data_IF_453725024169
#
_entry.id   IF_453725024169
#
_cell.length_a   1.000
_cell.length_b   1.000
_cell.length_c   1.000
_cell.angle_alpha   90.00
_cell.angle_beta   90.00
_cell.angle_gamma   90.00
#
_symmetry.space_group_name_H-M   'P 1'
#
loop_
_entity.id
_entity.type
_entity.pdbx_description
1 polymer ?
#
# COMPACT_ATOMS: atom_id res chain seq x y z
N UNK A 1 14.21 -23.02 -35.49
CA UNK A 1 13.56 -23.31 -36.37
C UNK A 1 12.33 -24.27 -35.08
N UNK A 2 12.93 -25.64 -35.32
CA UNK A 2 12.31 -26.65 -34.14
C UNK A 2 11.53 -25.96 -33.18
N UNK A 3 12.00 -25.40 -32.54
CA UNK A 3 11.97 -24.46 -31.09
C UNK A 3 10.50 -23.58 -31.12
N UNK A 4 10.48 -23.35 -32.72
CA UNK A 4 8.80 -22.41 -32.73
C UNK A 4 8.13 -23.59 -32.64
N UNK A 5 8.02 -24.59 -33.78
CA UNK A 5 7.53 -25.65 -33.95
C UNK A 5 6.28 -26.63 -32.69
N UNK A 6 7.68 -26.71 -32.04
CA UNK A 6 6.94 -27.42 -30.60
C UNK A 6 6.11 -26.24 -29.53
N UNK A 7 6.43 -25.28 -29.84
CA UNK A 7 5.71 -24.15 -29.06
C UNK A 7 4.24 -24.30 -29.45
N UNK A 8 4.00 -25.01 -30.53
CA UNK A 8 2.47 -25.20 -30.95
C UNK A 8 1.77 -26.56 -30.88
N UNK A 9 2.86 -27.01 -31.77
CA UNK A 9 2.60 -29.12 -31.63
C UNK A 9 2.55 -29.81 -30.17
N UNK A 10 2.82 -29.15 -29.26
CA UNK A 10 2.99 -29.76 -28.16
C UNK A 10 1.53 -29.46 -27.54
N UNK A 11 0.90 -28.69 -27.83
CA UNK A 11 -0.52 -28.38 -27.62
C UNK A 11 -1.55 -29.16 -27.70
N UNK A 12 -1.99 -29.74 -26.92
CA UNK A 12 -3.23 -30.86 -27.20
C UNK A 12 -4.39 -30.62 -27.79
N UNK A 13 -4.25 -29.16 -27.67
CA UNK A 13 -5.78 -28.74 -28.15
C UNK A 13 -4.97 -28.12 -29.97
N UNK A 14 -4.45 -28.08 -30.15
CA UNK A 14 -3.48 -28.64 -31.95
C UNK A 14 -3.84 -29.13 -32.51
N UNK A 15 -4.59 -29.32 -33.66
CA UNK A 15 -4.43 -30.19 -34.77
C UNK A 15 -3.21 -30.36 -35.77
N UNK A 16 -2.25 -31.47 -35.81
CA UNK A 16 -1.31 -31.35 -36.32
C UNK A 16 -1.36 -31.68 -38.06
N UNK A 17 -1.29 -30.62 -38.98
CA UNK A 17 -1.06 -31.08 -40.19
C UNK A 17 0.16 -31.18 -40.51
N UNK A 18 0.85 -31.94 -41.73
CA UNK A 18 1.80 -32.82 -41.59
C UNK A 18 1.73 -32.94 -43.42
N UNK A 19 2.46 -31.88 -44.04
CA UNK A 19 2.64 -31.73 -45.66
C UNK A 19 3.72 -32.86 -46.11
N UNK A 20 3.54 -33.69 -46.75
CA UNK A 20 4.50 -34.41 -47.33
C UNK A 20 4.52 -34.71 -48.74
N UNK A 21 5.62 -34.68 -49.44
CA UNK A 21 5.38 -34.82 -50.95
C UNK A 21 5.56 -36.70 -51.41
N UNK A 22 4.99 -37.08 -52.20
CA UNK A 22 4.63 -38.14 -52.71
C UNK A 22 6.13 -38.50 -53.46
N UNK A 23 7.25 -37.76 -53.67
CA UNK A 23 8.15 -38.58 -54.38
C UNK A 23 9.00 -38.77 -53.06
N UNK A 24 9.00 -38.48 -52.00
CA UNK A 24 9.75 -38.73 -50.71
C UNK A 24 9.69 -39.84 -49.98
N UNK A 25 10.20 -40.69 -49.36
CA UNK A 25 9.93 -41.92 -48.40
C UNK A 25 9.35 -41.29 -47.50
N UNK A 26 8.52 -41.11 -46.91
CA UNK A 26 7.43 -40.70 -45.31
C UNK A 26 8.27 -40.83 -44.37
N UNK A 27 8.75 -42.35 -44.33
CA UNK A 27 9.11 -42.16 -42.92
C UNK A 27 10.36 -41.84 -42.44
N UNK A 28 11.24 -41.18 -43.04
CA UNK A 28 12.27 -40.14 -43.03
C UNK A 28 11.81 -38.84 -42.84
N UNK A 29 10.60 -38.68 -43.23
CA UNK A 29 10.14 -36.98 -43.44
C UNK A 29 10.27 -36.47 -42.13
N UNK A 30 10.61 -35.44 -41.53
CA UNK A 30 11.54 -34.19 -40.64
C UNK A 30 9.84 -34.45 -39.33
N UNK A 31 9.08 -33.51 -40.11
CA UNK A 31 7.69 -32.87 -39.90
C UNK A 31 7.15 -33.88 -39.46
N UNK A 32 6.94 -35.43 -39.95
CA UNK A 32 6.09 -36.23 -39.62
C UNK A 32 6.75 -37.37 -37.75
N UNK A 33 8.25 -37.33 -37.86
CA UNK A 33 8.55 -37.75 -36.60
C UNK A 33 8.27 -36.39 -35.52
N UNK A 34 8.49 -35.41 -36.27
CA UNK A 34 8.03 -34.28 -34.67
C UNK A 34 6.66 -34.19 -34.85
N UNK A 35 5.85 -34.46 -35.18
CA UNK A 35 4.63 -34.70 -34.89
C UNK A 35 4.39 -36.23 -33.97
N UNK A 36 4.69 -37.29 -34.39
CA UNK A 36 5.14 -38.62 -33.67
C UNK A 36 5.50 -38.47 -32.53
N UNK A 37 6.34 -37.21 -32.08
CA UNK A 37 7.04 -37.42 -30.96
C UNK A 37 6.15 -37.00 -29.91
N UNK A 38 5.12 -35.77 -30.23
CA UNK A 38 3.81 -35.29 -29.59
C UNK A 38 2.64 -35.77 -29.46
N UNK A 39 2.12 -37.16 -31.03
CA UNK A 39 1.06 -37.48 -30.70
C UNK A 39 1.92 -39.11 -31.45
N UNK A 40 2.51 -39.98 -29.85
CA UNK A 40 2.30 -40.89 -31.04
C UNK A 40 1.36 -41.73 -31.50
N UNK A 41 0.14 -41.91 -30.55
CA UNK A 41 -1.26 -42.75 -31.46
C UNK A 41 -1.65 -41.69 -32.56
N UNK A 42 -1.10 -40.76 -33.11
CA UNK A 42 -1.56 -39.57 -33.86
C UNK A 42 -3.24 -39.40 -34.17
N UNK A 43 -3.47 -39.13 -33.20
CA UNK A 43 -4.97 -38.78 -32.65
C UNK A 43 -5.38 -37.02 -32.96
N UNK A 44 -4.41 -36.50 -33.54
CA UNK A 44 -4.75 -35.23 -34.07
C UNK A 44 -3.54 -34.69 -34.83
N UNK A 45 -3.28 -35.54 -35.69
CA UNK A 45 -2.41 -35.77 -36.59
C UNK A 45 -3.04 -35.87 -37.83
N UNK A 46 -3.14 -35.23 -38.97
CA UNK A 46 -3.12 -35.50 -40.51
C UNK A 46 -2.07 -35.14 -41.40
N UNK A 47 -1.86 -36.13 -42.32
CA UNK A 47 -1.16 -36.05 -43.10
C UNK A 47 -1.70 -35.72 -44.71
N UNK A 48 -1.11 -34.82 -45.26
CA UNK A 48 -1.49 -34.90 -46.58
C UNK A 48 -0.01 -34.75 -47.65
N UNK A 49 -0.19 -35.82 -48.14
CA UNK A 49 0.27 -36.23 -49.52
C UNK A 49 0.29 -35.22 -50.38
N UNK A 50 1.34 -34.64 -51.30
CA UNK A 50 1.38 -33.73 -52.80
C UNK A 50 2.42 -34.38 -53.48
N UNK A 51 2.33 -33.84 -54.36
CA UNK A 51 2.96 -33.50 -56.04
C UNK A 51 2.89 -35.13 -56.42
N UNK A 52 1.69 -35.79 -56.08
CA UNK A 52 1.24 -37.27 -56.71
C UNK A 52 1.54 -37.53 -58.66
N UNK A 53 1.70 -36.59 -58.58
CA UNK A 53 2.41 -36.05 -60.45
C UNK A 53 3.92 -36.75 -60.38
N UNK A 54 4.58 -36.85 -59.49
CA UNK A 54 5.91 -36.63 -59.55
C UNK A 54 6.53 -37.88 -58.97
N UNK A 55 5.28 -39.26 -58.85
CA UNK A 55 5.75 -39.96 -58.81
C UNK A 55 6.59 -40.87 -59.36
N UNK A 56 7.71 -42.07 -59.60
CA UNK A 56 8.53 -42.52 -60.65
C UNK A 56 6.82 -44.04 -60.77
N UNK A 57 6.82 -44.07 -62.08
CA UNK A 57 6.22 -45.57 -62.06
C UNK A 57 6.45 -47.03 -61.88
N UNK A 58 5.66 -47.38 -60.70
CA UNK A 58 5.85 -48.76 -60.45
C UNK A 58 5.96 -48.74 -58.69
N UNK A 59 5.85 -47.07 -58.39
CA UNK A 59 6.60 -47.35 -56.79
C UNK A 59 4.59 -46.38 -56.11
N UNK A 60 4.08 -46.64 -56.86
CA UNK A 60 2.32 -46.30 -57.20
C UNK A 60 1.71 -46.68 -55.86
N UNK A 61 1.94 -48.05 -56.18
CA UNK A 61 1.21 -49.06 -54.94
C UNK A 61 1.93 -49.29 -53.44
N UNK A 62 3.29 -48.24 -53.24
CA UNK A 62 3.98 -48.18 -52.09
C UNK A 62 2.66 -46.88 -51.24
N UNK A 63 2.69 -45.89 -52.33
CA UNK A 63 1.95 -44.80 -51.62
C UNK A 63 0.60 -45.01 -51.55
N UNK A 64 0.36 -46.13 -52.27
CA UNK A 64 -1.54 -45.95 -51.96
C UNK A 64 -1.96 -47.11 -50.58
N UNK A 65 -0.82 -47.91 -50.02
CA UNK A 65 -0.56 -48.50 -48.95
C UNK A 65 -0.25 -47.38 -47.51
N UNK A 66 0.42 -46.50 -48.16
CA UNK A 66 0.71 -45.77 -47.09
C UNK A 66 -0.66 -44.76 -46.77
N UNK A 67 -1.63 -44.13 -47.90
CA UNK A 67 -2.65 -43.92 -48.02
C UNK A 67 -3.52 -44.31 -47.32
N UNK A 68 -3.77 -46.11 -47.34
CA UNK A 68 -4.24 -46.55 -47.08
C UNK A 68 -4.27 -47.11 -45.91
N UNK A 69 -3.29 -46.12 -45.23
CA UNK A 69 -2.77 -46.41 -43.50
C UNK A 69 -2.55 -48.42 -42.62
N UNK A 70 -1.69 -48.09 -43.96
CA UNK A 70 -0.90 -49.86 -43.61
C UNK A 70 0.71 -49.71 -43.10
N UNK A 71 1.16 -48.19 -43.53
CA UNK A 71 2.62 -48.14 -42.83
C UNK A 71 2.72 -47.78 -41.99
N UNK A 72 2.33 -46.61 -42.11
CA UNK A 72 2.03 -45.83 -40.46
C UNK A 72 0.58 -45.30 -40.12
N UNK A 73 -0.04 -45.83 -39.07
CA UNK A 73 -1.01 -45.45 -38.77
C UNK A 73 -1.08 -44.29 -37.81
N UNK A 74 -2.04 -43.38 -38.33
CA UNK A 74 -3.19 -42.30 -38.08
C UNK A 74 -4.39 -42.22 -38.01
N UNK A 75 -4.71 -42.07 -36.95
CA UNK A 75 -6.28 -41.97 -36.69
C UNK A 75 -7.06 -40.76 -37.29
N UNK A 76 -6.90 -40.39 -38.11
CA UNK A 76 -7.34 -38.80 -38.84
C UNK A 76 -6.69 -39.55 -40.31
N UNK A 77 -6.01 -40.51 -40.41
CA UNK A 77 -5.69 -40.82 -41.90
C UNK A 77 -4.70 -39.83 -43.05
N UNK A 78 -4.66 -40.07 -44.17
CA UNK A 78 -3.97 -39.62 -44.99
C UNK A 78 -4.98 -39.08 -46.32
N UNK A 79 -4.70 -37.69 -46.93
CA UNK A 79 -5.48 -37.11 -47.93
C UNK A 79 -4.09 -36.94 -49.08
N UNK A 80 -4.57 -37.30 -50.41
CA UNK A 80 -3.68 -36.97 -51.38
C UNK A 80 -4.20 -36.05 -52.53
N UNK A 81 -3.64 -34.88 -52.80
CA UNK A 81 -4.23 -33.82 -53.24
C UNK A 81 -2.59 -33.46 -54.84
N UNK A 82 -3.21 -32.72 -55.84
CA UNK A 82 -2.68 -32.51 -56.31
C UNK A 82 -2.81 -30.72 -56.20
N UNK A 83 -1.08 -30.33 -56.15
CA UNK A 83 -1.12 -28.71 -56.43
C UNK A 83 -1.23 -28.13 -57.72
N UNK A 84 -1.66 -26.99 -58.42
CA UNK A 84 -0.73 -26.45 -59.06
C UNK A 84 1.01 -26.14 -59.41
N UNK A 85 1.32 -26.90 -60.60
CA UNK A 85 2.97 -26.83 -60.89
C UNK A 85 2.97 -25.59 -61.33
N UNK A 86 4.59 -25.44 -61.12
CA UNK A 86 4.96 -24.11 -61.30
C UNK A 86 4.54 -22.89 -62.31
N UNK A 87 4.57 -23.84 -63.57
CA UNK A 87 4.06 -23.40 -64.94
C UNK A 87 2.96 -23.22 -64.81
N UNK A 88 2.00 -23.60 -64.29
CA UNK A 88 0.66 -23.31 -64.06
C UNK A 88 0.19 -22.44 -63.07
N UNK A 89 0.85 -22.15 -62.58
CA UNK A 89 1.03 -20.64 -61.65
C UNK A 89 1.60 -19.41 -62.24
N UNK A 90 2.30 -19.58 -63.00
CA UNK A 90 2.87 -18.35 -63.87
C UNK A 90 1.98 -17.89 -65.28
N UNK A 91 1.10 -19.46 -65.70
CA UNK A 91 0.42 -19.26 -66.49
C UNK A 91 -1.18 -18.55 -66.03
N UNK A 92 -1.21 -18.08 -65.00
CA UNK A 92 -1.97 -17.78 -64.49
C UNK A 92 -3.71 -18.76 -64.63
N UNK A 93 -3.07 -19.93 -63.89
CA UNK A 93 -4.44 -21.12 -64.15
C UNK A 93 -5.61 -20.63 -62.62
N UNK A 94 -6.70 -20.52 -63.57
CA UNK A 94 -7.55 -20.34 -62.49
C UNK A 94 -8.54 -21.39 -61.98
N UNK A 95 -8.68 -21.57 -60.09
CA UNK A 95 -8.76 -22.32 -59.44
C UNK A 95 -9.76 -24.23 -59.83
N UNK A 96 -10.89 -23.16 -60.20
CA UNK A 96 -11.66 -24.03 -60.81
C UNK A 96 -11.49 -24.96 -61.95
N UNK A 97 -10.66 -24.40 -62.86
CA UNK A 97 -9.81 -25.42 -63.91
C UNK A 97 -8.55 -26.44 -62.95
N UNK A 98 -7.88 -26.10 -62.15
CA UNK A 98 -7.36 -26.41 -61.33
C UNK A 98 -8.01 -27.85 -60.56
N UNK A 99 -9.36 -27.70 -60.03
CA UNK A 99 -9.96 -28.39 -59.48
C UNK A 99 -10.12 -29.76 -60.21
N UNK A 100 -10.69 -28.94 -61.65
CA UNK A 100 -11.40 -30.00 -62.61
C UNK A 100 -9.94 -30.70 -62.98
N UNK A 101 -9.25 -30.45 -63.00
CA UNK A 101 -7.90 -31.13 -63.64
C UNK A 101 -7.31 -31.78 -62.55
N UNK A 102 -7.26 -31.77 -60.99
CA UNK A 102 -7.41 -32.48 -59.79
C UNK A 102 -8.21 -34.02 -60.05
N UNK A 103 -9.28 -33.54 -60.26
CA UNK A 103 -10.43 -34.93 -59.97
C UNK A 103 -10.43 -35.90 -61.07
N UNK A 104 -10.01 -34.80 -62.88
CA UNK A 104 -9.43 -35.87 -63.50
C UNK A 104 -8.31 -36.69 -63.85
N UNK A 105 -7.34 -35.85 -63.04
CA UNK A 105 -6.09 -36.78 -62.56
C UNK A 105 -6.40 -38.01 -61.92
N UNK A 106 -6.89 -38.64 -60.49
CA UNK A 106 -7.24 -38.96 -59.68
C UNK A 106 -8.03 -39.88 -60.34
N UNK A 107 -8.94 -39.71 -61.20
CA UNK A 107 -10.21 -40.56 -62.04
C UNK A 107 -9.77 -41.00 -62.69
N UNK A 108 -8.56 -40.46 -63.76
CA UNK A 108 -8.47 -40.95 -64.85
C UNK A 108 -7.11 -42.39 -64.40
N UNK A 109 -6.32 -42.10 -63.04
CA UNK A 109 -5.34 -42.92 -62.90
C UNK A 109 -5.58 -44.05 -62.20
N UNK A 110 -4.70 -45.34 -63.30
CA UNK A 110 -5.17 -47.05 -63.04
C UNK A 110 -5.28 -46.90 -61.28
N UNK A 111 -4.14 -46.34 -60.54
CA UNK A 111 -3.80 -47.40 -59.37
C UNK A 111 -4.40 -45.86 -58.41
N UNK A 112 -4.53 -45.00 -58.22
CA UNK A 112 -5.64 -43.93 -57.53
C UNK A 112 -6.72 -43.64 -57.48
N UNK A 113 -7.48 -44.10 -58.10
CA UNK A 113 -8.82 -44.05 -58.87
C UNK A 113 -9.88 -44.58 -57.47
N UNK A 114 -9.40 -45.40 -57.00
CA UNK A 114 -10.15 -46.00 -55.51
C UNK A 114 -9.98 -45.50 -54.57
N UNK A 115 -9.28 -44.21 -54.39
CA UNK A 115 -9.02 -43.32 -53.36
C UNK A 115 -9.96 -42.06 -53.19
N UNK A 116 -10.33 -41.51 -54.81
CA UNK A 116 -11.94 -41.26 -54.62
C UNK A 116 -13.11 -41.92 -54.18
N UNK A 117 -12.95 -42.76 -54.39
CA UNK A 117 -14.00 -44.11 -53.97
C UNK A 117 -13.84 -43.67 -52.44
N UNK A 118 -12.90 -43.58 -51.12
CA UNK A 118 -12.51 -43.50 -50.29
C UNK A 118 -12.94 -42.14 -49.64
N UNK A 119 -12.83 -41.20 -50.50
CA UNK A 119 -13.03 -40.06 -50.23
C UNK A 119 -11.58 -39.07 -49.34
N UNK A 120 -10.08 -40.11 -49.78
CA UNK A 120 -8.58 -39.88 -49.27
C UNK A 120 -7.73 -39.16 -50.64
N UNK A 121 -8.59 -38.28 -51.41
CA UNK A 121 -7.90 -37.84 -52.99
C UNK A 121 -8.66 -36.26 -53.21
N UNK A 122 -7.96 -35.77 -53.53
CA UNK A 122 -8.38 -33.79 -53.85
C UNK A 122 -8.58 -32.89 -52.68
N UNK A 123 -8.62 -31.94 -52.55
CA UNK A 123 -8.98 -31.02 -52.47
C UNK A 123 -9.91 -30.43 -51.52
N UNK A 124 -11.31 -30.66 -52.42
CA UNK A 124 -12.60 -30.76 -52.05
C UNK A 124 -13.15 -31.62 -50.55
N UNK A 125 -12.55 -32.68 -51.05
CA UNK A 125 -12.42 -34.17 -49.94
C UNK A 125 -11.56 -33.62 -48.01
N UNK A 126 -10.56 -32.75 -48.75
CA UNK A 126 -9.19 -32.42 -48.00
C UNK A 126 -10.33 -31.55 -47.28
N UNK A 127 -10.61 -30.52 -47.58
CA UNK A 127 -11.22 -29.04 -46.89
C UNK A 127 -12.57 -29.55 -46.20
N UNK A 128 -13.61 -30.64 -46.96
CA UNK A 128 -14.54 -31.03 -45.29
C UNK A 128 -14.05 -31.66 -44.59
N UNK A 129 -12.85 -32.63 -44.76
CA UNK A 129 -12.75 -33.39 -43.59
C UNK A 129 -12.04 -32.42 -42.40
N UNK A 130 -11.07 -31.55 -43.36
CA UNK A 130 -10.48 -30.83 -42.02
C UNK A 130 -11.68 -29.81 -41.33
N UNK A 131 -12.57 -29.08 -41.71
CA UNK A 131 -13.71 -28.22 -41.38
C UNK A 131 -13.85 -29.51 -40.07
N UNK A 132 -14.94 -30.46 -40.62
CA UNK A 132 -15.55 -31.57 -39.60
C UNK A 132 -14.34 -31.85 -38.95
N UNK A 133 -13.09 -32.38 -38.90
CA UNK A 133 -12.01 -32.62 -37.75
C UNK A 133 -11.92 -31.24 -36.93
N UNK A 134 -11.92 -29.85 -37.07
CA UNK A 134 -11.51 -28.97 -36.50
C UNK A 134 -12.81 -28.08 -36.04
N UNK A 135 -13.79 -28.92 -35.88
CA UNK A 135 -15.24 -28.76 -35.56
C UNK A 135 -15.28 -29.68 -34.36
N UNK A 136 -15.21 -31.07 -34.64
CA UNK A 136 -14.57 -31.90 -33.60
C UNK A 136 -14.14 -31.84 -32.60
N UNK A 137 -12.84 -31.43 -33.07
CA UNK A 137 -11.82 -31.03 -32.18
C UNK A 137 -12.03 -29.70 -31.06
N UNK A 138 -12.66 -28.66 -31.54
CA UNK A 138 -12.88 -27.51 -30.50
C UNK A 138 -14.04 -28.37 -30.10
N UNK A 139 -14.69 -28.59 -30.57
CA UNK A 139 -16.36 -29.31 -29.19
C UNK A 139 -15.78 -30.01 -28.38
N UNK A 140 -14.64 -31.00 -28.78
CA UNK A 140 -13.59 -32.06 -27.35
C UNK A 140 -12.90 -30.89 -26.76
N UNK A 141 -12.47 -29.93 -27.18
CA UNK A 141 -11.48 -29.00 -26.59
C UNK A 141 -12.28 -27.80 -25.25
N UNK A 142 -13.19 -27.64 -26.15
CA UNK A 142 -14.15 -26.56 -25.49
C UNK A 142 -14.40 -26.46 -23.79
N UNK A 143 -14.88 -27.77 -23.63
CA UNK A 143 -15.45 -27.72 -22.20
C UNK A 143 -13.61 -27.75 -20.82
N UNK A 144 -12.77 -28.98 -21.58
CA UNK A 144 -11.31 -28.37 -21.05
C UNK A 144 -10.50 -26.78 -20.89
N UNK A 145 -10.60 -26.36 -22.00
CA UNK A 145 -10.72 -24.94 -21.91
C UNK A 145 -11.52 -23.99 -20.84
N UNK A 146 -12.39 -24.50 -20.77
CA UNK A 146 -13.45 -23.22 -19.90
C UNK A 146 -12.96 -23.71 -18.45
N UNK A 147 -12.66 -24.94 -18.09
CA UNK A 147 -12.08 -25.30 -16.65
C UNK A 147 -10.97 -24.49 -16.34
N UNK A 148 -10.09 -24.90 -17.98
CA UNK A 148 -8.55 -23.81 -17.24
C UNK A 148 -8.47 -22.57 -17.20
N UNK A 149 -9.48 -21.43 -17.99
CA UNK A 149 -9.55 -20.82 -17.75
C UNK A 149 -10.17 -20.15 -16.01
N UNK A 150 -11.13 -20.96 -15.91
CA UNK A 150 -11.86 -20.68 -14.63
C UNK A 150 -10.89 -20.92 -13.43
N UNK A 151 -9.69 -21.82 -13.35
CA UNK A 151 -9.07 -21.78 -12.44
C UNK A 151 -8.07 -21.04 -12.58
N UNK A 152 -7.45 -20.73 -13.82
CA UNK A 152 -6.27 -19.16 -14.15
C UNK A 152 -7.22 -18.30 -13.39
N UNK A 153 -8.43 -17.76 -13.38
CA UNK A 153 -8.97 -16.89 -12.86
C UNK A 153 -9.51 -17.18 -11.17
N UNK A 154 -8.97 -18.03 -10.97
CA UNK A 154 -9.72 -18.53 -9.34
C UNK A 154 -8.16 -17.98 -9.16
N UNK A 155 -6.97 -18.85 -9.12
CA UNK A 155 -5.68 -18.50 -9.04
C UNK A 155 -5.22 -16.94 -9.00
N UNK A 156 -5.73 -16.23 -9.96
CA UNK A 156 -5.03 -15.12 -10.39
C UNK A 156 -6.38 -13.91 -9.35
N UNK A 157 -7.55 -14.33 -8.85
CA UNK A 157 -8.10 -13.73 -8.00
C UNK A 157 -7.49 -13.97 -6.53
N UNK A 158 -6.94 -15.04 -6.14
CA UNK A 158 -6.44 -15.10 -4.94
C UNK A 158 -4.88 -14.84 -4.91
N UNK A 159 -4.09 -14.65 -5.93
CA UNK A 159 -3.06 -13.85 -6.20
C UNK A 159 -3.39 -12.17 -6.17
N UNK A 160 -4.28 -11.55 -6.72
CA UNK A 160 -4.91 -10.45 -6.06
C UNK A 160 -4.77 -10.40 -4.84
N UNK A 161 -6.10 -10.85 -4.45
CA UNK A 161 -5.95 -10.80 -2.78
C UNK A 161 -4.93 -10.82 -1.71
N UNK A 162 -3.86 -12.04 -2.30
CA UNK A 162 -2.48 -11.98 -1.40
C UNK A 162 -2.06 -10.51 -1.17
N UNK A 163 -1.52 -10.04 -2.96
CA UNK A 163 -1.32 -8.37 -2.72
C UNK A 163 -2.33 -7.41 -2.35
N UNK A 164 -1.71 -6.75 -1.50
CA UNK A 164 -2.47 -5.61 -0.67
C UNK A 164 -3.38 -5.09 -1.89
N UNK A 165 -4.56 -4.71 -1.32
CA UNK A 165 -5.64 -4.01 -1.48
C UNK A 165 -5.18 -2.52 -2.16
N UNK A 166 -5.01 -2.67 -3.25
CA UNK A 166 -4.05 -1.01 -3.51
C UNK A 166 -5.47 -0.38 -4.64
N UNK A 167 -4.81 0.76 -5.02
CA UNK A 167 -5.95 1.78 -5.50
C UNK A 167 -6.99 0.91 -7.13
N UNK A 168 -7.82 1.31 -7.53
CA UNK A 168 -8.53 0.44 -8.60
C UNK A 168 -8.31 1.40 -9.96
N UNK A 169 -8.18 0.37 -11.15
CA UNK A 169 -7.86 1.05 -11.87
C UNK A 169 -8.74 2.41 -12.69
N UNK A 170 -10.47 2.16 -12.44
CA UNK A 170 -11.18 3.16 -12.55
C UNK A 170 -11.01 4.34 -11.73
N UNK A 171 -11.11 5.46 -12.19
CA UNK A 171 -10.92 6.98 -11.95
C UNK A 171 -11.68 7.58 -10.73
N UNK A 172 -12.89 7.08 -10.42
CA UNK A 172 -14.05 6.79 -10.16
C UNK A 172 -14.21 5.79 -8.66
N UNK A 173 -13.81 4.94 -9.11
CA UNK A 173 -13.37 3.94 -7.78
C UNK A 173 -12.06 4.49 -6.81
N UNK A 174 -11.04 4.95 -7.13
CA UNK A 174 -9.44 5.16 -7.14
C UNK A 174 -9.76 6.18 -5.93
N UNK A 175 -10.86 7.32 -6.23
CA UNK A 175 -11.10 8.57 -5.79
C UNK A 175 -11.78 7.84 -4.29
N UNK A 176 -13.23 6.91 -4.62
CA UNK A 176 -13.42 6.74 -3.04
C UNK A 176 -11.92 6.16 -2.15
N UNK A 177 -11.63 5.19 -3.23
CA UNK A 177 -10.40 4.45 -2.20
C UNK A 177 -9.15 5.36 -1.53
N UNK A 178 -8.97 6.81 -2.10
CA UNK A 178 -8.32 7.51 -1.80
C UNK A 178 -9.08 8.19 -0.46
N UNK A 179 -10.10 8.93 -0.61
CA UNK A 179 -11.19 9.11 0.39
C UNK A 179 -10.49 7.82 1.57
N UNK A 180 -11.60 6.72 1.31
CA UNK A 180 -11.05 5.87 1.88
C UNK A 180 -9.79 5.44 3.18
N UNK A 181 -8.67 5.37 2.85
CA UNK A 181 -7.27 5.71 2.74
C UNK A 181 -7.13 6.64 3.91
N UNK A 182 -7.69 8.49 3.81
CA UNK A 182 -7.10 9.42 3.96
C UNK A 182 -8.06 9.44 5.31
N UNK A 183 -9.28 8.86 5.14
CA UNK A 183 -10.35 9.03 6.71
C UNK A 183 -9.31 7.84 7.79
N UNK A 184 -9.06 6.88 7.16
CA UNK A 184 -8.59 5.91 8.10
C UNK A 184 -7.45 6.47 8.74
N UNK A 185 -6.15 7.43 8.09
CA UNK A 185 -5.47 7.41 8.83
C UNK A 185 -5.66 9.25 9.52
N UNK A 186 -7.10 9.31 9.52
CA UNK A 186 -7.27 11.39 10.31
C UNK A 186 -8.10 10.45 11.26
N UNK A 187 -8.19 9.17 11.83
CA UNK A 187 -9.27 8.28 12.21
C UNK A 187 -8.04 8.05 12.90
N UNK A 188 -7.11 7.24 12.98
CA UNK A 188 -5.87 6.96 13.51
C UNK A 188 -4.99 8.47 14.48
N UNK A 189 -5.04 9.23 13.35
CA UNK A 189 -4.32 10.30 14.05
C UNK A 189 -5.31 10.69 15.19
N UNK A 190 -6.11 11.03 15.18
CA UNK A 190 -7.36 11.12 16.03
C UNK A 190 -7.31 10.15 17.13
N UNK A 191 -7.62 9.10 17.63
CA UNK A 191 -7.93 8.09 18.13
C UNK A 191 -6.15 8.67 19.19
N UNK A 192 -5.05 8.59 18.53
CA UNK A 192 -3.95 8.79 19.06
C UNK A 192 -3.43 10.48 19.73
N UNK A 193 -4.47 11.23 19.47
CA UNK A 193 -4.52 12.71 19.83
C UNK A 193 -5.53 12.22 21.37
N UNK A 194 -6.38 11.58 21.58
CA UNK A 194 -7.44 11.12 22.63
C UNK A 194 -7.47 10.37 23.20
N UNK A 195 -5.38 9.29 22.73
CA UNK A 195 -5.15 8.39 23.80
C UNK A 195 -5.98 7.17 23.99
N UNK A 196 -6.65 6.82 23.35
CA UNK A 196 -7.34 5.88 22.63
C UNK A 196 -6.46 4.82 22.41
N UNK A 197 -6.26 3.13 22.63
CA UNK A 197 -5.70 1.97 22.33
C UNK A 197 -5.93 1.84 20.77
N UNK A 198 -4.84 2.21 20.01
CA UNK A 198 -5.45 1.70 18.58
C UNK A 198 -5.48 -0.09 18.44
N UNK A 199 -6.53 -0.37 18.40
CA UNK A 199 -6.78 -1.54 18.33
C UNK A 199 -6.19 -2.84 17.51
N UNK A 200 -5.04 -3.54 18.44
CA UNK A 200 -4.69 -4.98 17.16
C UNK A 200 -5.22 -5.02 15.85
N UNK A 201 -6.21 -5.65 15.85
CA UNK A 201 -6.64 -5.89 15.23
C UNK A 201 -7.00 -5.38 13.18
N UNK A 202 -7.17 -4.11 13.95
CA UNK A 202 -6.46 -3.76 12.12
C UNK A 202 -4.83 -3.65 11.90
N UNK A 203 -4.34 -4.13 12.79
CA UNK A 203 -2.93 -4.07 12.37
C UNK A 203 -1.92 -4.99 12.12
N UNK A 204 -2.63 -6.30 12.31
CA UNK A 204 -1.57 -7.78 12.01
C UNK A 204 -0.30 -7.45 12.65
N UNK A 205 -0.36 -7.14 13.55
CA UNK A 205 1.21 -7.00 14.82
C UNK A 205 1.27 -6.54 16.14
N UNK A 206 1.69 -7.25 16.80
CA UNK A 206 2.16 -7.19 18.33
C UNK A 206 1.81 -6.00 18.44
N UNK A 207 1.41 -5.43 19.36
CA UNK A 207 0.88 -3.64 19.81
C UNK A 207 2.47 -3.51 20.94
N UNK A 208 3.44 -3.05 20.83
CA UNK A 208 4.35 -3.15 22.13
C UNK A 208 4.32 -1.68 22.78
N UNK A 209 3.45 -2.13 24.13
CA UNK A 209 3.00 -0.96 25.06
C UNK A 209 4.14 0.38 25.49
N UNK A 210 5.29 -0.01 25.08
CA UNK A 210 6.02 0.88 25.35
C UNK A 210 6.66 2.02 24.23
N UNK A 211 5.30 1.73 23.40
CA UNK A 211 5.66 3.05 21.92
C UNK A 211 3.97 3.71 22.42
N UNK A 212 3.40 3.77 23.65
CA UNK A 212 2.07 4.69 24.11
C UNK A 212 2.58 6.02 23.96
N UNK A 213 2.10 7.03 22.98
CA UNK A 213 2.81 8.41 23.39
C UNK A 213 1.95 9.11 24.58
N UNK A 214 0.74 8.54 25.00
CA UNK A 214 0.42 9.32 26.40
C UNK A 214 1.33 8.88 27.36
N UNK A 215 2.01 7.61 27.68
CA UNK A 215 2.75 7.34 28.46
C UNK A 215 4.03 8.11 28.70
N UNK A 216 4.53 7.91 27.01
CA UNK A 216 5.78 8.84 27.21
C UNK A 216 5.40 10.36 27.47
N UNK A 217 4.88 11.19 26.66
CA UNK A 217 3.98 12.78 27.36
C UNK A 217 3.89 12.78 28.76
N UNK A 218 3.59 11.32 29.76
CA UNK A 218 3.18 11.71 31.18
C UNK A 218 4.89 11.44 31.56
N UNK A 219 5.72 10.99 31.16
CA UNK A 219 7.16 10.73 31.71
C UNK A 219 7.81 12.24 31.90
N UNK A 220 7.60 12.82 30.51
CA UNK A 220 8.06 13.90 30.12
C UNK A 220 7.50 15.08 31.25
N UNK A 221 6.60 15.38 31.58
CA UNK A 221 5.49 15.92 32.75
C UNK A 221 5.84 16.10 33.59
N UNK A 222 6.22 14.15 34.12
CA UNK A 222 6.93 14.08 35.48
C UNK A 222 7.86 14.34 35.87
N UNK A 223 8.86 14.89 34.39
CA UNK A 223 10.34 15.37 34.50
C UNK A 223 10.14 16.87 34.85
N UNK A 224 9.42 17.07 33.88
CA UNK A 224 9.33 18.85 34.39
C UNK A 224 8.89 19.14 35.71
N UNK A 225 7.91 18.43 36.31
CA UNK A 225 7.49 18.47 37.60
C UNK A 225 8.37 18.54 38.85
N UNK A 226 9.54 17.31 38.28
CA UNK A 226 10.60 17.00 39.11
C UNK A 226 11.74 17.85 39.25
N UNK A 227 12.02 18.64 38.25
CA UNK A 227 12.46 20.05 38.04
C UNK A 227 12.28 21.36 38.41
N UNK A 228 10.50 21.22 38.46
CA UNK A 228 10.24 22.68 39.54
C UNK A 228 10.12 22.01 41.16
N UNK A 229 10.59 20.61 41.46
CA UNK A 229 10.42 20.84 43.06
C UNK A 229 11.74 21.19 43.36
N UNK A 230 12.87 20.89 42.54
CA UNK A 230 14.20 21.10 42.76
C UNK A 230 14.60 22.60 42.70
N UNK A 231 14.00 23.26 42.20
CA UNK A 231 13.73 24.50 41.95
C UNK A 231 13.17 25.05 43.26
N UNK A 232 12.38 24.55 43.88
CA UNK A 232 11.68 24.66 44.94
C UNK A 232 12.39 24.47 46.15
N UNK A 233 13.02 23.70 46.32
CA UNK A 233 14.82 23.46 46.94
C UNK A 233 15.65 24.58 46.84
N UNK A 234 16.01 25.09 45.89
CA UNK A 234 16.48 25.89 45.42
C UNK A 234 16.49 27.11 46.30
N UNK A 235 15.02 27.37 45.87
CA UNK A 235 14.32 28.89 46.35
C UNK A 235 14.62 28.64 47.98
N UNK A 236 14.42 27.53 49.05
CA UNK A 236 14.51 27.36 49.96
C UNK A 236 15.87 27.91 50.54
N UNK A 237 16.54 27.63 49.72
CA UNK A 237 18.19 27.97 50.17
C UNK A 237 18.49 29.53 49.77
N UNK A 238 17.79 29.96 49.60
CA UNK A 238 18.01 31.21 48.41
C UNK A 238 17.48 32.15 49.56
N UNK A 239 15.78 32.11 50.16
CA UNK A 239 15.14 32.53 51.48
C UNK A 239 16.12 33.43 52.08
N UNK A 240 16.86 32.26 52.62
CA UNK A 240 18.19 32.41 53.52
C UNK A 240 18.88 34.05 53.07
N UNK A 241 19.07 34.35 52.24
CA UNK A 241 20.10 35.04 51.52
C UNK A 241 18.95 35.93 51.02
N UNK A 242 17.68 36.35 51.24
CA UNK A 242 16.97 37.35 50.73
C UNK A 242 16.97 37.71 52.27
N UNK A 243 16.72 37.50 53.50
CA UNK A 243 17.13 38.01 54.87
C UNK A 243 18.27 39.19 54.91
N UNK A 244 19.54 38.42 54.37
CA UNK A 244 20.49 39.74 54.71
C UNK A 244 20.42 40.61 53.41
N UNK A 245 19.86 40.25 52.11
CA UNK A 245 19.46 41.35 51.26
C UNK A 245 18.47 42.68 51.06
N UNK A 246 17.92 41.87 51.87
CA UNK A 246 16.74 42.94 52.57
C UNK A 246 16.98 43.59 53.64
N UNK A 247 17.74 42.96 54.56
CA UNK A 247 18.45 43.88 55.54
C UNK A 247 18.89 44.83 54.74
N UNK A 248 19.62 44.73 54.26
CA UNK A 248 21.47 45.54 53.07
C UNK A 248 20.16 47.08 51.96
N UNK A 249 19.06 46.62 51.73
CA UNK A 249 18.14 47.03 51.06
C UNK A 249 17.05 48.00 51.79
N UNK A 250 17.11 47.95 52.90
CA UNK A 250 16.33 48.75 53.81
C UNK A 250 16.05 50.32 53.86
N UNK A 251 14.97 50.76 53.07
CA UNK A 251 15.34 52.38 53.14
C UNK A 251 14.58 52.82 54.52
N UNK A 252 13.50 53.91 53.79
CA UNK A 252 12.28 54.70 55.21
C UNK A 252 11.95 53.24 55.92
N UNK A 253 11.63 52.16 55.67
CA UNK A 253 11.03 51.26 56.31
C UNK A 253 11.11 51.20 57.59
N UNK A 254 10.03 51.04 58.49
CA UNK A 254 9.87 50.88 59.81
C UNK A 254 10.52 49.32 60.32
N UNK A 255 10.58 49.18 61.29
CA UNK A 255 10.92 47.73 61.72
C UNK A 255 9.71 47.04 61.47
N UNK A 256 9.25 45.95 60.53
CA UNK A 256 8.32 45.32 60.73
C UNK A 256 7.74 45.46 59.00
N UNK A 257 7.81 46.22 58.37
CA UNK A 257 7.36 46.34 56.89
C UNK A 257 8.59 45.77 55.86
N UNK A 258 8.43 45.51 55.26
CA UNK A 258 9.39 45.20 53.81
C UNK A 258 9.12 45.83 52.60
N UNK A 259 9.62 45.81 51.88
CA UNK A 259 9.58 46.72 50.77
C UNK A 259 9.23 45.81 49.69
N UNK A 260 8.04 45.67 49.35
CA UNK A 260 7.21 45.00 47.96
C UNK A 260 8.32 44.98 46.76
N UNK A 261 8.63 46.35 46.25
CA UNK A 261 9.88 45.64 45.52
C UNK A 261 10.29 44.85 45.32
N UNK A 262 11.43 44.46 46.56
CA UNK A 262 12.49 43.85 47.03
C UNK A 262 12.00 42.35 46.58
N UNK A 263 10.50 42.03 47.57
CA UNK A 263 10.05 41.58 47.01
C UNK A 263 9.70 40.94 45.63
N UNK A 264 9.07 41.40 44.87
CA UNK A 264 8.62 41.15 43.58
C UNK A 264 9.85 40.86 42.77
N UNK A 265 10.73 41.49 42.54
CA UNK A 265 12.29 41.49 42.00
C UNK A 265 12.91 39.56 42.18
N UNK A 266 13.09 39.52 43.92
CA UNK A 266 13.51 38.51 44.28
C UNK A 266 12.09 37.02 43.86
N UNK A 267 11.01 37.30 43.25
CA UNK A 267 10.04 36.21 42.97
C UNK A 267 10.38 36.26 41.28
N UNK A 268 10.71 37.62 40.47
CA UNK A 268 11.29 37.40 39.23
C UNK A 268 12.46 36.85 38.61
N UNK A 269 13.33 37.22 39.74
CA UNK A 269 14.66 36.38 39.23
C UNK A 269 14.67 35.11 40.07
N UNK A 270 13.61 34.31 40.10
CA UNK A 270 13.31 32.60 40.37
C UNK A 270 12.59 32.44 39.66
N UNK A 271 11.41 33.03 38.81
CA UNK A 271 10.59 32.91 37.30
C UNK A 271 11.33 32.71 36.63
N UNK A 272 12.77 33.68 36.01
CA UNK A 272 13.20 33.60 35.08
C UNK A 272 14.01 32.20 34.48
N UNK A 273 14.47 31.45 35.85
CA UNK A 273 14.83 30.44 36.11
C UNK A 273 13.95 28.86 35.38
N UNK A 274 13.05 29.09 35.29
CA UNK A 274 11.95 28.18 34.85
C UNK A 274 11.67 28.57 33.49
N UNK A 275 12.32 29.32 32.94
CA UNK A 275 12.02 29.77 31.15
C UNK A 275 12.26 28.54 30.58
N UNK A 276 13.96 28.46 30.59
CA UNK A 276 14.31 27.58 29.55
C UNK A 276 13.56 25.59 30.02
N UNK A 277 13.81 25.13 30.63
CA UNK A 277 12.97 24.19 31.10
C UNK A 277 11.80 23.87 30.72
N UNK A 278 11.48 24.99 30.28
CA UNK A 278 9.85 24.80 30.16
C UNK A 278 9.42 24.72 28.45
N UNK A 279 10.44 25.87 27.89
CA UNK A 279 10.58 25.78 26.41
C UNK A 279 11.65 24.32 26.02
N UNK A 280 12.47 23.46 26.79
CA UNK A 280 12.85 22.18 26.83
C UNK A 280 12.07 21.13 27.04
N UNK A 281 11.32 21.63 27.90
CA UNK A 281 9.74 20.46 27.64
C UNK A 281 8.93 20.60 26.77
N UNK A 282 9.03 21.37 26.52
CA UNK A 282 8.39 21.69 24.49
C UNK A 282 8.81 21.28 23.50
N UNK A 283 10.27 21.32 23.37
CA UNK A 283 10.84 20.99 22.47
C UNK A 283 10.60 18.90 22.16
N UNK A 284 11.05 18.70 23.83
CA UNK A 284 11.09 17.46 24.02
C UNK A 284 9.68 16.52 23.47
N UNK A 285 8.54 17.10 24.05
CA UNK A 285 7.03 16.74 23.50
C UNK A 285 6.88 16.96 22.40
N UNK A 286 7.59 17.82 21.45
CA UNK A 286 7.03 18.21 20.02
C UNK A 286 7.76 16.87 19.10
N UNK A 287 8.95 16.62 19.55
CA UNK A 287 10.08 15.53 18.55
C UNK A 287 9.13 13.85 19.62
N UNK A 288 8.36 13.97 20.60
CA UNK A 288 8.13 12.57 21.05
C UNK A 288 7.05 12.63 19.88
N UNK A 289 5.49 13.53 19.39
CA UNK A 289 4.61 13.64 18.65
C UNK A 289 4.42 13.51 17.35
N UNK A 290 5.80 14.34 17.42
CA UNK A 290 6.32 14.16 15.53
C UNK A 290 7.36 12.83 15.27
N UNK A 291 7.57 12.19 16.19
CA UNK A 291 8.04 10.71 15.84
C UNK A 291 6.62 9.72 15.80
N UNK A 292 5.71 10.21 16.59
CA UNK A 292 4.07 9.00 16.44
C UNK A 292 3.55 9.47 14.86
N UNK A 293 3.20 10.87 14.69
CA UNK A 293 2.80 11.37 13.68
C UNK A 293 3.38 10.40 12.02
N UNK A 294 4.96 10.67 12.30
CA UNK A 294 5.97 10.09 10.64
C UNK A 294 5.43 8.38 11.51
N UNK A 295 5.10 8.01 12.24
CA UNK A 295 4.89 6.66 12.26
C UNK A 295 3.60 6.14 11.72
N UNK A 296 2.30 6.67 12.53
CA UNK A 296 1.44 6.39 11.64
C UNK A 296 1.18 6.84 10.05
N UNK A 297 1.78 8.22 9.88
CA UNK A 297 2.20 8.28 8.42
C UNK A 297 2.88 7.28 7.48
N UNK A 298 3.92 6.68 8.15
CA UNK A 298 4.37 5.52 7.14
C UNK A 298 3.82 4.05 7.04
N UNK A 299 2.95 3.80 8.23
CA UNK A 299 1.94 2.42 8.65
C UNK A 299 0.93 2.95 7.23
N UNK A 300 0.73 4.08 7.34
CA UNK A 300 -0.66 3.87 6.49
C UNK A 300 -0.76 4.46 4.80
N UNK A 301 0.92 4.96 4.75
CA UNK A 301 1.38 5.35 3.04
C UNK A 301 2.20 4.56 3.22
N UNK A 302 3.19 3.29 3.24
CA UNK A 302 3.93 2.70 3.01
C UNK A 302 4.11 2.12 1.34
N UNK A 303 2.86 2.40 0.73
CA UNK A 303 2.19 1.76 -0.40
C UNK A 303 2.91 2.93 -1.68
N UNK A 304 2.84 4.08 -1.06
CA UNK A 304 2.32 5.10 -1.68
C UNK A 304 3.81 6.35 -1.15
N UNK A 305 4.97 5.96 -1.83
CA UNK A 305 5.88 6.82 -1.85
C UNK A 305 5.32 8.38 -1.95
N UNK A 306 4.66 9.01 -2.78
CA UNK A 306 4.64 10.64 -2.91
C UNK A 306 3.18 10.94 -2.22
N UNK A 307 2.29 10.78 -1.57
CA UNK A 307 1.24 10.79 -0.44
C UNK A 307 2.20 10.66 0.70
N UNK A 308 3.21 9.60 1.28
CA UNK A 308 4.04 9.48 2.32
C UNK A 308 4.55 11.30 2.47
N UNK A 309 5.66 11.25 1.19
CA UNK A 309 5.90 12.62 1.32
C UNK A 309 5.58 13.83 1.72
N UNK A 310 4.36 13.94 0.64
CA UNK A 310 3.43 14.96 1.20
C UNK A 310 2.99 14.66 2.14
N UNK A 311 2.63 14.00 2.98
CA UNK A 311 2.04 13.83 4.22
C UNK A 311 3.18 14.96 5.32
N UNK A 312 4.34 13.91 5.55
CA UNK A 312 5.46 14.09 6.32
C UNK A 312 6.04 15.68 6.25
N UNK A 313 5.58 16.62 4.93
CA UNK A 313 6.24 17.78 4.96
C UNK A 313 4.82 18.58 5.37
N UNK A 314 3.71 18.24 5.69
CA UNK A 314 2.60 18.54 6.32
C UNK A 314 2.84 18.67 7.63
N UNK A 315 2.77 17.62 8.55
CA UNK A 315 3.54 17.32 9.58
C UNK A 315 4.47 18.53 9.97
N UNK A 316 5.61 18.35 9.28
CA UNK A 316 6.68 19.18 9.38
C UNK A 316 6.25 20.70 9.69
N UNK A 317 5.42 21.29 8.71
CA UNK A 317 5.22 22.54 8.70
C UNK A 317 4.36 23.19 9.74
N UNK A 318 3.12 22.31 10.24
CA UNK A 318 2.54 22.32 10.94
C UNK A 318 2.80 22.20 12.25
N UNK A 319 3.90 21.19 12.58
CA UNK A 319 4.40 21.31 13.82
C UNK A 319 5.23 22.79 13.88
N UNK A 320 6.27 23.32 13.15
CA UNK A 320 6.33 24.01 12.94
C UNK A 320 5.90 25.33 14.02
N UNK A 321 4.90 25.80 12.86
CA UNK A 321 3.85 26.89 13.01
C UNK A 321 3.10 26.54 14.49
N UNK A 322 2.89 25.62 15.14
CA UNK A 322 2.33 25.13 16.11
C UNK A 322 3.49 25.19 17.43
N UNK A 323 4.57 24.59 17.30
CA UNK A 323 5.50 24.83 18.39
C UNK A 323 6.16 26.51 18.58
N UNK A 324 6.16 27.47 17.69
CA UNK A 324 6.22 28.92 17.40
C UNK A 324 5.07 29.85 18.62
N UNK A 325 3.83 28.96 17.69
CA UNK A 325 2.39 29.64 19.07
C UNK A 325 2.66 29.29 19.83
N UNK A 326 2.76 27.73 20.96
CA UNK A 326 3.19 27.31 22.02
C UNK A 326 4.18 27.99 22.87
N UNK A 327 5.86 28.47 22.34
CA UNK A 327 6.53 28.81 22.62
C UNK A 327 6.08 30.41 23.02
N UNK A 328 5.60 31.34 21.85
CA UNK A 328 4.64 32.39 22.53
C UNK A 328 3.79 32.46 23.47
N UNK A 329 3.06 31.21 23.87
CA UNK A 329 2.01 31.26 24.84
C UNK A 329 2.70 31.10 26.02
N UNK A 330 3.86 30.50 26.48
CA UNK A 330 4.47 29.88 27.60
C UNK A 330 4.95 31.22 28.07
N UNK A 331 5.71 32.02 26.93
CA UNK A 331 6.54 33.17 27.49
C UNK A 331 5.04 34.00 27.81
N UNK A 332 4.06 34.06 27.30
CA UNK A 332 2.56 35.39 27.50
C UNK A 332 2.56 34.89 29.04
N UNK A 333 2.46 33.33 29.31
CA UNK A 333 2.03 32.82 30.62
C UNK A 333 3.32 33.12 32.14
N UNK A 334 4.45 33.13 31.69
CA UNK A 334 5.51 33.49 32.32
C UNK A 334 5.92 35.23 32.77
N UNK A 335 5.13 36.04 32.00
CA UNK A 335 4.83 37.57 31.89
C UNK A 335 3.82 38.19 32.50
N UNK A 336 2.41 37.38 32.68
CA UNK A 336 1.51 37.05 33.43
C UNK A 336 1.94 36.70 34.78
N UNK A 337 2.72 35.58 35.29
CA UNK A 337 3.40 35.23 36.71
C UNK A 337 3.90 36.41 37.19
N UNK A 338 4.47 37.32 36.57
CA UNK A 338 5.66 38.38 37.43
C UNK A 338 4.62 39.38 38.06
N UNK A 339 2.96 38.99 37.65
CA UNK A 339 2.23 40.22 38.23
C UNK A 339 2.19 39.31 39.44
N UNK A 340 2.02 39.39 40.75
CA UNK A 340 1.74 38.98 42.23
C UNK A 340 0.77 39.20 42.36
N UNK A 341 -0.12 37.82 42.11
CA UNK A 341 -1.55 38.27 42.34
C UNK A 341 -1.69 36.38 42.86
N UNK A 342 -2.91 36.39 44.00
CA UNK A 342 -3.48 35.06 44.40
C UNK A 342 -4.52 35.71 45.31
N UNK A 343 -5.85 34.93 44.97
CA UNK A 343 -6.95 34.55 46.41
C UNK A 343 -6.45 34.42 47.91
N UNK A 344 -6.66 35.16 48.11
CA UNK A 344 -6.80 35.27 49.51
C UNK A 344 -6.61 34.35 50.42
N UNK A 345 -7.90 33.49 50.01
CA UNK A 345 -8.09 31.99 50.39
C UNK A 345 -7.22 30.83 50.22
N UNK A 346 -6.55 30.86 49.26
CA UNK A 346 -5.30 29.79 48.64
C UNK A 346 -4.59 30.21 49.30
N UNK A 347 -4.30 31.62 49.28
CA UNK A 347 -2.80 31.77 49.99
C UNK A 347 -3.14 31.37 51.71
N UNK A 348 -3.77 31.92 52.47
CA UNK A 348 -3.86 31.43 53.88
C UNK A 348 -3.52 30.34 54.11
N UNK A 349 -4.80 29.11 52.83
CA UNK A 349 -4.56 27.60 53.47
C UNK A 349 -3.04 27.08 53.03
N UNK A 350 -2.75 27.46 52.19
CA UNK A 350 -0.89 27.28 52.02
C UNK A 350 -0.02 27.83 53.12
N UNK A 351 -0.06 28.45 53.69
CA UNK A 351 0.50 29.29 54.53
C UNK A 351 0.43 29.01 55.79
N UNK A 352 -0.94 28.42 56.41
CA UNK A 352 -0.85 27.59 57.14
C UNK A 352 -0.41 26.49 57.07
N UNK A 353 -0.32 25.40 56.01
CA UNK A 353 0.21 24.59 55.88
C UNK A 353 1.49 24.24 55.87
N UNK A 354 2.65 25.19 55.62
CA UNK A 354 3.85 25.66 56.09
C UNK A 354 4.13 25.97 57.50
N UNK A 355 3.22 26.66 57.65
CA UNK A 355 3.65 27.31 59.08
C UNK A 355 3.36 26.48 60.31
N UNK A 356 2.27 25.19 60.05
CA UNK A 356 1.57 24.50 60.69
C UNK A 356 1.61 23.04 60.58
N UNK A 357 2.58 21.68 60.20
CA UNK A 357 2.71 21.17 59.47
C UNK A 357 1.56 19.63 60.02
N UNK A 358 1.09 20.11 61.08
CA UNK A 358 0.87 19.07 61.99
C UNK A 358 -0.84 18.96 62.08
N UNK A 359 -1.20 20.50 62.00
CA UNK A 359 -2.90 20.95 62.02
C UNK A 359 -3.68 20.77 61.09
N UNK A 360 -4.69 20.38 61.13
CA UNK A 360 -5.80 20.84 59.88
C UNK A 360 -6.40 22.36 60.07
N UNK A 361 -6.39 22.44 58.67
CA UNK A 361 -6.87 24.37 58.62
C UNK A 361 -8.35 24.28 59.22
N UNK A 362 -8.38 25.81 59.57
CA UNK A 362 -9.87 25.72 60.35
C UNK A 362 -9.71 27.08 59.82
N UNK A 363 -11.00 27.89 59.11
CA UNK A 363 -11.03 29.60 58.69
C UNK A 363 -11.09 30.42 59.91
N UNK A 364 -11.57 29.60 61.39
CA UNK A 364 -11.67 30.70 62.33
C UNK A 364 -10.31 30.97 63.31
N UNK A 365 -9.15 30.52 62.53
CA UNK A 365 -7.94 30.30 63.29
C UNK A 365 -6.64 31.50 62.19
N UNK A 366 -7.25 32.76 61.50
CA UNK A 366 -6.13 33.38 61.08
C UNK A 366 -4.86 33.79 61.43
N UNK A 367 -3.75 34.13 60.99
CA UNK A 367 -2.66 34.11 62.00
C UNK A 367 -3.39 35.87 61.64
N UNK A 368 -2.42 36.39 62.77
CA UNK A 368 -2.53 37.91 63.35
C UNK A 368 -1.04 38.57 62.13
N UNK A 369 -1.09 38.84 61.11
CA UNK A 369 -0.20 39.05 60.33
C UNK A 369 1.03 39.94 60.82
N UNK A 370 1.36 40.14 61.80
CA UNK A 370 2.21 41.46 62.51
C UNK A 370 3.82 40.63 63.07
N UNK A 371 4.39 39.53 62.86
CA UNK A 371 5.33 38.87 63.53
C UNK A 371 6.22 38.80 61.80
N UNK A 372 7.54 39.66 62.40
CA UNK A 372 8.51 39.91 61.62
C UNK A 372 9.18 38.51 60.89
N UNK A 373 9.10 37.42 61.69
CA UNK A 373 9.18 36.05 61.50
C UNK A 373 8.47 35.11 60.41
N UNK A 374 7.37 35.84 59.35
CA UNK A 374 6.94 35.09 58.69
C UNK A 374 6.64 35.44 56.95
N UNK A 375 7.73 36.63 57.00
CA UNK A 375 8.11 36.66 55.51
C UNK A 375 8.70 35.60 54.78
N UNK A 376 9.64 34.79 55.50
CA UNK A 376 9.83 33.53 54.61
C UNK A 376 8.84 32.25 53.92
N UNK A 377 7.75 32.72 55.25
CA UNK A 377 7.37 31.39 55.15
C UNK A 377 6.07 31.87 54.07
N UNK A 378 5.35 33.30 54.19
CA UNK A 378 5.21 34.24 53.20
C UNK A 378 5.25 34.19 51.39
N UNK A 379 7.01 33.99 51.38
CA UNK A 379 7.56 33.91 50.14
C UNK A 379 7.01 33.00 49.82
N UNK A 380 7.73 31.60 50.41
CA UNK A 380 7.48 30.83 50.10
C UNK A 380 5.63 30.10 49.55
N UNK A 381 5.01 30.34 50.63
CA UNK A 381 3.74 30.15 50.16
C UNK A 381 3.73 30.35 48.99
N UNK A 382 4.08 31.53 48.35
CA UNK A 382 3.57 32.44 46.95
C UNK A 382 4.29 31.75 45.97
N UNK A 383 5.74 31.26 46.33
CA UNK A 383 6.31 30.64 45.58
C UNK A 383 5.80 28.76 44.77
N UNK A 384 5.24 28.31 46.03
CA UNK A 384 4.51 26.86 45.95
C UNK A 384 3.16 27.38 45.15
N UNK A 385 2.17 28.46 45.72
CA UNK A 385 0.90 28.54 43.99
C UNK A 385 1.74 28.89 42.98
N UNK A 386 2.90 29.40 42.80
CA UNK A 386 3.47 29.29 41.26
C UNK A 386 3.67 28.08 40.61
N UNK A 387 4.86 27.52 41.62
CA UNK A 387 5.35 26.44 40.99
C UNK A 387 3.69 25.09 40.49
N UNK A 388 2.65 25.04 41.37
CA UNK A 388 1.53 24.64 40.90
C UNK A 388 1.01 24.87 39.73
N UNK A 389 0.58 26.13 39.84
CA UNK A 389 0.31 26.80 38.76
C UNK A 389 0.91 26.09 37.40
N UNK A 390 2.42 26.29 37.22
CA UNK A 390 3.06 25.91 36.09
C UNK A 390 3.20 24.35 35.77
N UNK A 391 3.17 23.90 36.77
CA UNK A 391 3.25 22.26 36.56
C UNK A 391 1.91 21.78 35.92
N UNK A 392 1.04 22.54 36.51
CA UNK A 392 -0.43 22.47 35.43
C UNK A 392 -0.65 23.07 33.99
N UNK A 393 -0.31 24.31 33.87
CA UNK A 393 -0.52 25.17 32.92
C UNK A 393 -0.03 25.03 31.52
N UNK A 394 1.75 24.57 31.92
CA UNK A 394 2.76 24.57 31.11
C UNK A 394 2.40 23.24 30.44
N UNK A 395 2.24 22.04 30.68
CA UNK A 395 1.86 20.82 30.18
C UNK A 395 0.65 20.98 29.29
N UNK A 396 -0.67 21.39 29.85
CA UNK A 396 -1.79 21.51 29.20
C UNK A 396 -1.79 22.49 27.85
N UNK A 397 -0.95 23.64 28.19
CA UNK A 397 -0.64 24.31 27.04
C UNK A 397 -0.25 23.65 26.16
N UNK A 398 0.63 22.82 26.13
CA UNK A 398 1.73 21.90 25.02
C UNK A 398 0.75 20.77 24.70
N UNK A 399 0.18 20.65 25.16
CA UNK A 399 -0.88 19.29 25.08
C UNK A 399 -1.88 19.94 23.99
N UNK A 400 -2.54 20.93 24.45
CA UNK A 400 -3.28 21.64 23.54
C UNK A 400 -2.72 22.06 22.60
N UNK A 401 -1.74 22.50 22.03
CA UNK A 401 -1.55 23.10 20.58
C UNK A 401 -0.85 22.44 20.41
N UNK A 402 0.57 21.20 20.60
CA UNK A 402 1.47 20.41 19.93
C UNK A 402 0.60 19.02 19.38
N UNK A 403 -0.76 18.72 20.73
CA UNK A 403 -1.22 17.51 20.28
C UNK A 403 -2.37 17.59 19.58
N UNK A 404 -3.33 18.32 20.06
CA UNK A 404 -4.79 18.67 19.72
C UNK A 404 -5.06 19.41 18.65
N UNK A 405 -4.20 20.91 18.74
CA UNK A 405 -4.78 21.45 17.82
C UNK A 405 -3.74 20.65 16.30
N UNK A 406 -2.83 20.32 16.46
CA UNK A 406 -1.79 19.80 15.73
C UNK A 406 -2.41 18.68 14.79
N UNK A 407 -3.08 17.67 15.56
CA UNK A 407 -3.99 16.43 14.81
C UNK A 407 -4.86 17.27 14.10
N UNK A 408 -5.94 18.16 14.75
CA UNK A 408 -6.94 19.00 14.21
C UNK A 408 -6.75 19.07 12.74
N UNK A 409 -5.80 20.22 12.70
CA UNK A 409 -5.10 21.12 11.47
C UNK A 409 -4.46 20.00 10.53
N UNK A 410 -3.53 18.78 11.10
CA UNK A 410 -2.61 17.94 9.78
C UNK A 410 -4.27 17.01 9.30
N UNK A 411 -5.41 16.63 9.93
CA UNK A 411 -6.73 16.27 9.48
C UNK A 411 -6.99 17.17 8.42
N UNK A 412 -7.37 18.31 8.78
CA UNK A 412 -8.07 19.25 7.76
C UNK A 412 -7.11 19.32 6.45
N UNK A 413 -5.98 19.93 6.82
CA UNK A 413 -4.66 20.19 5.42
C UNK A 413 -4.80 18.56 4.74
N UNK A 414 -4.95 17.39 4.90
CA UNK A 414 -4.63 15.93 4.49
C UNK A 414 -6.20 15.49 3.89
N UNK A 415 -7.20 15.93 4.25
CA UNK A 415 -8.48 15.92 3.59
C UNK A 415 -8.58 16.78 2.13
N UNK A 416 -7.93 18.29 2.54
CA UNK A 416 -7.62 19.60 1.36
C UNK A 416 -7.06 19.15 0.45
N UNK A 417 -6.04 18.19 0.14
CA UNK A 417 -5.29 16.97 -0.67
C UNK A 417 -6.55 16.63 -2.04
N UNK A 418 -7.71 16.36 -1.05
CA UNK A 418 -9.00 15.64 -2.54
C UNK A 418 -9.17 16.68 -3.47
N UNK A 419 -9.11 18.11 -3.34
CA UNK A 419 -9.55 19.03 -4.12
C UNK A 419 -8.83 19.30 -4.89
N UNK A 420 -6.93 19.22 -5.16
CA UNK A 420 -6.30 19.92 -5.49
C UNK A 420 -5.40 18.93 -6.43
N UNK A 421 -5.45 17.91 -6.36
CA UNK A 421 -4.14 16.65 -7.11
C UNK A 421 -5.12 15.74 -7.98
N UNK A 422 -4.11 15.68 -9.10
CA UNK A 422 -4.42 14.06 -9.62
C UNK A 422 -4.48 13.05 -8.90
N UNK A 423 -5.41 12.37 -8.80
CA UNK A 423 -5.78 11.14 -7.63
C UNK A 423 -4.74 10.38 -8.04
N UNK A 424 -4.74 10.23 -9.24
CA UNK A 424 -3.26 9.20 -9.98
C UNK A 424 -1.70 9.13 -9.26
N UNK A 425 -1.47 10.17 -9.25
CA UNK A 425 -0.16 10.76 -8.67
C UNK A 425 -0.16 10.64 -7.16
N UNK A 426 -0.96 11.01 -6.23
CA UNK A 426 -1.53 10.40 -4.86
C UNK A 426 -1.06 9.33 -4.73
N UNK A 427 -1.78 8.70 -5.29
CA UNK A 427 -1.73 6.74 -5.21
C UNK A 427 -0.33 5.87 -5.80
N UNK A 428 0.25 6.77 -6.47
CA UNK A 428 1.11 6.17 -7.50
C UNK A 428 1.96 5.22 -6.49
N UNK A 429 2.46 3.98 -6.62
CA UNK A 429 2.40 2.88 -6.23
C UNK A 429 4.17 2.30 -6.51
N UNK A 430 4.98 2.35 -5.67
CA UNK A 430 6.52 1.77 -5.95
C UNK A 430 6.54 0.84 -6.98
N UNK A 431 6.81 0.66 -7.79
CA UNK A 431 7.30 -0.30 -9.01
C UNK A 431 7.30 -1.40 -9.29
N UNK A 432 7.42 -2.13 -8.04
CA UNK A 432 6.96 -3.66 -8.70
C UNK A 432 5.73 -4.13 -8.17
N UNK A 433 5.06 -3.70 -7.07
CA UNK A 433 3.60 -4.12 -6.88
C UNK A 433 2.97 -3.75 -7.28
N UNK A 434 2.89 -2.50 -7.45
CA UNK A 434 2.14 -1.84 -9.04
C UNK A 434 1.84 -2.38 -10.02
N UNK A 435 3.13 -2.59 -10.74
CA UNK A 435 3.47 -3.23 -12.21
C UNK A 435 2.98 -4.64 -12.14
N UNK A 436 2.78 -5.61 -10.81
CA UNK A 436 2.50 -6.68 -10.83
C UNK A 436 1.00 -6.36 -11.07
N UNK A 437 0.59 -5.89 -9.93
CA UNK A 437 -0.96 -5.74 -9.79
C UNK A 437 -1.47 -5.54 -11.32
N UNK A 438 -1.17 -4.70 -11.72
CA UNK A 438 -1.88 -3.82 -13.61
C UNK A 438 -1.72 -5.17 -14.27
N UNK A 439 -0.49 -5.84 -13.99
CA UNK A 439 -0.44 -6.96 -15.19
C UNK A 439 -1.36 -8.14 -14.44
N UNK A 440 -1.27 -8.58 -13.37
CA UNK A 440 -2.90 -9.57 -12.76
C UNK A 440 -3.89 -9.17 -13.44
N UNK A 441 -4.42 -7.72 -13.12
CA UNK A 441 -5.66 -7.22 -13.20
C UNK A 441 -5.85 -7.35 -14.90
N UNK A 442 -4.85 -7.09 -15.72
CA UNK A 442 -4.87 -6.96 -17.21
C UNK A 442 -5.27 -7.62 -17.43
N UNK A 443 -4.26 -9.23 -16.88
CA UNK A 443 -5.11 -10.55 -17.33
C UNK A 443 -6.31 -11.33 -16.89
N UNK A 444 -6.52 -10.65 -15.68
CA UNK A 444 -7.67 -10.94 -15.69
C UNK A 444 -8.69 -10.94 -16.44
N UNK A 445 -8.74 -9.44 -16.56
CA UNK A 445 -10.05 -8.66 -17.23
C UNK A 445 -10.06 -9.63 -18.67
N UNK A 446 -8.40 -10.01 -19.39
CA UNK A 446 -8.53 -11.18 -20.96
C UNK A 446 -9.26 -12.06 -20.40
N UNK A 447 -9.39 -12.66 -19.20
CA UNK A 447 -9.63 -14.18 -18.64
C UNK A 447 -11.28 -13.63 -18.91
N UNK A 448 -11.61 -13.29 -17.98
CA UNK A 448 -13.29 -12.35 -17.99
C UNK A 448 -13.80 -12.40 -19.32
N UNK A 449 -13.20 -11.70 -20.01
CA UNK A 449 -13.98 -11.43 -21.62
C UNK A 449 -13.91 -12.89 -22.44
N UNK A 450 -12.94 -13.71 -22.12
CA UNK A 450 -12.63 -15.21 -23.02
C UNK A 450 -13.39 -16.02 -22.07
N UNK A 451 -14.01 -15.71 -20.59
CA UNK A 451 -14.91 -16.67 -20.48
C UNK A 451 -16.47 -16.20 -20.76
N UNK A 452 -16.54 -15.25 -20.93
CA UNK A 452 -17.62 -14.38 -21.60
C UNK A 452 -18.16 -15.32 -23.07
N UNK A 453 -16.86 -15.37 -23.71
CA UNK A 453 -17.11 -15.66 -25.19
C UNK A 453 -17.59 -16.86 -25.46
N UNK A 454 -16.82 -17.61 -24.44
CA UNK A 454 -16.84 -19.32 -24.53
C UNK A 454 -18.56 -19.45 -23.90
N UNK A 455 -19.04 -18.82 -22.56
CA UNK A 455 -20.19 -18.86 -22.15
C UNK A 455 -21.32 -18.95 -23.45
N UNK A 456 -21.07 -17.73 -24.01
CA UNK A 456 -21.92 -17.51 -25.04
C UNK A 456 -22.12 -18.14 -26.38
N UNK A 457 -21.17 -19.04 -26.55
CA UNK A 457 -20.43 -20.21 -27.80
C UNK A 457 -21.06 -21.37 -27.66
N UNK A 458 -21.40 -21.53 -25.99
CA UNK A 458 -21.84 -23.00 -25.85
C UNK A 458 -23.83 -22.65 -25.63
#
# INVERSE_FOLDING_TARGET
IKILIFKYIEKTETLNMVVVPCNIDIATTEALKMAQEVDPDGKRTVAILTKPDLIDKGTEQNILDIVQNKVIPLSKGYIMVKCRGQKQIDEKMSLDRAIQMEADFFKNHEVFSCLMNEDKATVKFLSAKLSQFLVDHIKKSLPLLSEKIKRQIWDLKSELKGCELGPPLDPQEAKIFLITTLTGFNEMIKDLSLGELIDGELMNRELNCEDNLMGQLRAEFKNWNDNLEQTKESFHKSIGKFKDHSQKCRGRELPGFSNYKVVEKFLQECLKNLKDPAIESLRVTKDIIHKQFTKVSHQCFQNYPYLLNVTKNKIDNIHLKQQAKAEQRILEQFEMENLIFTQDAIYKKILYEISKPDEKYLEEKLPVFDNKSMYPEMLQAYYQIVVQRMADQVPMLILYFMLRETARLLCTEILSLMDGAHVNELLCEDSDVGRKRIEIQTRLDRLNIAQERISNSV
#
